data_IF_399851832013
#
_entry.id   IF_399851832013
#
_cell.length_a   1.000
_cell.length_b   1.000
_cell.length_c   1.000
_cell.angle_alpha   90.00
_cell.angle_beta   90.00
_cell.angle_gamma   90.00
#
_symmetry.space_group_name_H-M   'P 1'
#
loop_
_entity.id
_entity.type
_entity.pdbx_description
1 polymer ?
#
# COMPACT_ATOMS: atom_id res chain seq x y z
N UNK A 1 5.07 -17.69 -13.50
CA UNK A 1 4.94 -16.95 -12.77
C UNK A 1 6.04 -15.67 -13.68
N UNK A 2 5.54 -14.33 -14.07
CA UNK A 2 5.93 -13.69 -14.42
C UNK A 2 6.89 -13.07 -14.18
N UNK A 3 8.57 -12.85 -14.26
CA UNK A 3 9.07 -11.69 -13.77
C UNK A 3 8.40 -10.84 -13.66
N UNK A 4 8.06 -9.98 -12.96
CA UNK A 4 7.82 -8.32 -13.10
C UNK A 4 8.60 -7.45 -12.53
N UNK A 5 9.08 -7.00 -13.54
CA UNK A 5 10.19 -6.13 -13.09
C UNK A 5 10.00 -4.28 -12.78
N UNK A 6 10.21 -3.80 -12.21
CA UNK A 6 9.89 -2.29 -12.06
C UNK A 6 10.98 -1.59 -12.20
N UNK A 7 11.03 -0.09 -12.29
CA UNK A 7 11.93 1.15 -12.28
C UNK A 7 13.30 0.97 -11.25
N UNK A 8 12.52 0.40 -10.31
CA UNK A 8 13.22 0.30 -8.99
C UNK A 8 13.74 -0.81 -8.08
N UNK A 9 14.63 -1.40 -8.52
CA UNK A 9 14.98 -2.80 -8.22
C UNK A 9 16.40 -2.89 -7.26
N UNK A 10 16.37 -3.40 -5.96
CA UNK A 10 17.65 -3.31 -5.02
C UNK A 10 17.34 -5.12 -4.62
N UNK A 11 18.70 -5.03 -4.13
CA UNK A 11 18.72 -6.35 -3.87
C UNK A 11 18.18 -6.33 -2.52
N UNK A 12 18.29 -7.27 -1.70
CA UNK A 12 17.48 -7.75 -0.25
C UNK A 12 18.20 -7.33 0.90
N UNK A 13 19.43 -7.31 0.92
CA UNK A 13 20.59 -6.78 1.59
C UNK A 13 20.34 -5.50 1.18
N UNK A 14 20.07 -4.50 0.04
CA UNK A 14 20.04 -3.00 0.29
C UNK A 14 18.21 -2.79 0.81
N UNK A 15 17.52 -3.71 0.79
CA UNK A 15 16.29 -2.89 1.08
C UNK A 15 16.34 -3.30 2.40
N UNK A 16 17.11 -4.14 3.29
CA UNK A 16 17.13 -4.50 4.26
C UNK A 16 17.77 -3.01 5.10
N UNK A 17 18.98 -2.92 4.93
CA UNK A 17 19.50 -1.69 5.11
C UNK A 17 18.27 -0.02 5.04
N UNK A 18 17.89 -0.22 4.34
CA UNK A 18 17.08 1.50 3.78
C UNK A 18 15.86 1.60 4.75
N UNK A 19 14.92 -0.38 4.96
CA UNK A 19 13.52 -0.38 5.79
C UNK A 19 13.76 -0.59 7.27
N UNK A 20 12.93 -0.62 8.24
CA UNK A 20 12.52 -1.26 9.64
C UNK A 20 12.42 -2.66 9.16
N UNK A 21 12.15 -3.22 10.02
CA UNK A 21 11.73 -4.71 10.48
C UNK A 21 10.56 -4.68 9.68
N UNK A 22 9.80 -3.97 10.58
CA UNK A 22 8.56 -4.19 10.45
C UNK A 22 7.88 -3.67 8.85
N UNK A 23 8.87 -2.67 8.11
CA UNK A 23 8.26 -2.06 6.36
C UNK A 23 8.92 -3.16 5.53
N UNK A 24 10.46 -4.15 6.08
CA UNK A 24 10.72 -5.04 5.33
C UNK A 24 9.95 -6.48 5.01
N UNK A 25 9.53 -6.82 6.11
CA UNK A 25 8.10 -7.50 6.24
C UNK A 25 7.21 -7.56 5.57
N UNK A 26 6.42 -6.26 5.73
CA UNK A 26 5.40 -6.32 5.21
C UNK A 26 5.50 -5.82 3.04
N UNK A 27 6.27 -5.08 3.29
CA UNK A 27 6.87 -4.50 1.61
C UNK A 27 7.39 -5.63 0.29
N UNK A 28 8.28 -6.31 1.73
CA UNK A 28 9.34 -7.12 0.95
C UNK A 28 9.01 -9.03 0.81
N UNK A 29 8.22 -9.16 1.94
CA UNK A 29 7.84 -10.44 2.43
C UNK A 29 6.39 -10.58 2.45
N UNK A 30 5.45 -9.49 1.33
CA UNK A 30 4.18 -9.99 1.65
C UNK A 30 3.56 -9.95 3.22
N UNK A 31 4.31 -9.47 4.26
CA UNK A 31 3.68 -9.59 5.36
C UNK A 31 2.05 -8.24 5.63
N UNK A 32 1.60 -8.59 6.43
CA UNK A 32 0.43 -7.80 6.77
C UNK A 32 0.26 -7.04 8.55
N UNK A 33 0.44 -5.99 8.04
CA UNK A 33 0.47 -5.26 9.75
C UNK A 33 -0.77 -5.54 10.70
N UNK A 34 -0.84 -5.48 11.52
CA UNK A 34 -1.78 -6.02 12.54
C UNK A 34 -2.58 -5.01 12.56
N UNK A 35 -3.96 -5.22 12.07
CA UNK A 35 -5.27 -4.18 12.56
C UNK A 35 -5.32 -3.45 13.48
N UNK A 36 -5.52 -2.28 12.93
CA UNK A 36 -5.69 -0.92 14.24
C UNK A 36 -4.11 -0.21 14.77
N UNK A 37 -3.32 -0.87 14.45
CA UNK A 37 -2.05 -0.61 14.87
C UNK A 37 -1.33 0.48 14.40
N UNK A 38 -1.64 1.20 12.83
CA UNK A 38 -0.78 2.07 12.04
C UNK A 38 -1.24 3.63 12.51
N UNK A 39 -1.18 4.89 12.78
CA UNK A 39 -1.39 5.90 13.17
C UNK A 39 -1.81 6.28 11.61
N UNK A 40 -1.77 6.08 10.88
CA UNK A 40 -2.23 6.88 9.69
C UNK A 40 -3.94 6.81 9.50
N UNK A 41 -4.10 5.51 10.40
CA UNK A 41 -5.83 5.42 10.32
C UNK A 41 -6.14 6.37 11.26
N UNK A 42 -5.88 6.91 11.42
CA UNK A 42 -6.34 8.44 11.84
C UNK A 42 -5.68 9.74 11.60
N UNK A 43 -5.40 9.71 10.44
CA UNK A 43 -4.46 10.56 9.80
C UNK A 43 -5.73 11.48 8.80
N UNK A 44 -5.84 13.12 9.21
CA UNK A 44 -6.47 13.73 8.95
C UNK A 44 -6.35 14.79 7.76
N UNK A 45 -5.00 15.08 7.90
CA UNK A 45 -4.49 16.08 7.32
C UNK A 45 -4.59 16.16 5.53
N UNK A 46 -4.31 17.47 5.00
CA UNK A 46 -4.13 17.26 3.79
C UNK A 46 -2.73 16.89 3.25
N UNK A 47 -2.76 15.82 2.24
CA UNK A 47 -1.32 15.49 2.21
C UNK A 47 -1.26 14.64 1.01
N UNK A 48 -0.13 13.98 0.72
CA UNK A 48 0.08 12.89 -0.09
C UNK A 48 0.41 11.94 0.55
N UNK A 49 0.22 10.54 0.03
CA UNK A 49 1.03 9.15 0.54
C UNK A 49 1.82 8.59 -0.04
N UNK A 50 2.62 8.07 0.25
CA UNK A 50 4.02 7.67 -0.58
C UNK A 50 4.78 6.68 0.09
N UNK A 51 4.87 5.78 -1.15
CA UNK A 51 5.65 3.97 -0.92
C UNK A 51 6.27 4.25 0.46
N UNK A 52 6.83 3.89 1.40
CA UNK A 52 7.86 4.20 2.09
C UNK A 52 9.06 3.37 1.73
N UNK A 53 9.34 2.46 0.98
CA UNK A 53 10.38 2.41 0.09
C UNK A 53 11.28 3.05 -0.64
N UNK A 54 10.16 3.21 -1.60
CA UNK A 54 10.83 4.16 -2.86
C UNK A 54 10.26 5.54 -2.72
N UNK A 55 8.98 5.84 -2.61
CA UNK A 55 9.15 7.57 -2.32
C UNK A 55 8.09 7.77 -3.31
N UNK A 56 7.68 7.13 -4.23
CA UNK A 56 6.72 6.91 -5.23
C UNK A 56 5.22 7.58 -4.36
N UNK A 57 4.62 8.54 -5.33
CA UNK A 57 3.16 9.09 -4.57
C UNK A 57 2.46 8.14 -5.05
N UNK A 58 1.87 7.83 -4.01
CA UNK A 58 0.62 6.58 -4.37
C UNK A 58 -1.14 6.84 -3.79
N UNK A 59 -1.17 7.40 -3.13
CA UNK A 59 -2.78 8.35 -2.82
C UNK A 59 -2.25 9.71 -2.51
N UNK A 60 -3.71 10.52 -2.24
CA UNK A 60 -3.82 11.19 -1.62
C UNK A 60 -5.11 11.35 -1.07
N UNK A 61 -4.83 12.83 0.08
CA UNK A 61 -6.11 12.43 1.21
C UNK A 61 -7.16 12.52 0.79
N UNK A 62 -7.52 13.19 -0.18
CA UNK A 62 -8.92 13.70 -0.71
C UNK A 62 -9.81 12.10 -1.05
N UNK A 63 -8.88 10.95 -1.37
CA UNK A 63 -9.46 9.50 -1.28
C UNK A 63 -9.71 8.41 -0.36
N UNK A 64 -9.00 8.89 0.79
CA UNK A 64 -9.03 8.43 2.16
C UNK A 64 -10.17 7.94 2.60
N UNK A 65 -10.93 7.41 3.05
CA UNK A 65 -11.78 7.40 3.82
C UNK A 65 -11.95 6.29 5.18
N UNK A 66 -13.23 6.26 5.92
CA UNK A 66 -13.20 5.39 7.73
C UNK A 66 -14.01 4.33 7.28
N UNK A 67 -13.13 3.17 7.05
CA UNK A 67 -13.76 1.98 6.33
C UNK A 67 -14.27 0.86 7.42
N UNK A 68 -13.51 1.49 8.79
CA UNK A 68 -13.73 0.71 9.66
C UNK A 68 -12.49 -1.26 9.73
N UNK A 69 -12.17 -0.69 8.77
CA UNK A 69 -11.61 -2.63 8.55
C UNK A 69 -9.95 -2.39 9.66
N UNK A 70 -9.49 -1.25 10.49
CA UNK A 70 -7.99 -1.21 11.06
C UNK A 70 -6.97 -0.90 9.99
N UNK A 71 -7.47 -0.92 8.66
CA UNK A 71 -6.17 -0.16 8.05
C UNK A 71 -6.58 0.87 7.22
N UNK A 72 -5.62 1.48 6.71
CA UNK A 72 -6.02 3.26 6.30
C UNK A 72 -6.17 2.46 4.78
N UNK A 73 -7.44 2.72 4.50
CA UNK A 73 -8.20 2.77 3.46
C UNK A 73 -8.38 4.15 2.24
N UNK A 74 -8.52 3.70 1.26
CA UNK A 74 -8.73 4.29 0.01
C UNK A 74 -9.57 4.14 -1.17
N UNK A 75 -10.17 4.78 -1.80
CA UNK A 75 -11.12 4.29 -2.99
C UNK A 75 -10.38 4.65 -4.35
N UNK A 76 -9.73 5.06 -3.99
CA UNK A 76 -8.71 4.79 -5.84
C UNK A 76 -7.04 5.36 -5.33
N UNK A 77 -6.42 5.23 -6.16
CA UNK A 77 -4.51 5.36 -6.06
C UNK A 77 -4.38 6.38 -7.31
N UNK A 78 -3.49 7.45 -7.09
CA UNK A 78 -3.15 8.13 -8.35
C UNK A 78 -2.85 7.55 -9.40
N UNK A 79 -2.80 8.13 -10.62
CA UNK A 79 -3.09 7.80 -11.52
C UNK A 79 -1.20 6.89 -12.40
N UNK A 80 -1.18 5.71 -12.25
CA UNK A 80 -0.17 5.04 -12.73
C UNK A 80 0.58 4.43 -11.55
N UNK A 81 0.21 4.47 -9.99
CA UNK A 81 0.39 4.23 -8.96
C UNK A 81 1.07 3.05 -8.05
N UNK A 82 0.02 1.95 -8.44
CA UNK A 82 0.50 1.02 -8.24
C UNK A 82 -0.35 -0.18 -9.39
N UNK A 83 0.10 -1.29 -9.15
CA UNK A 83 0.13 -2.50 -10.15
C UNK A 83 -0.72 -3.22 -9.09
N UNK A 84 -1.29 -4.05 -9.47
CA UNK A 84 -2.25 -5.74 -9.05
C UNK A 84 -1.90 -6.85 -9.88
N UNK A 85 -1.94 -7.78 -8.99
CA UNK A 85 -1.60 -9.02 -9.33
C UNK A 85 -2.83 -10.09 -8.06
N UNK A 86 -3.36 -11.19 -8.58
CA UNK A 86 -4.31 -11.94 -8.35
C UNK A 86 -3.68 -13.02 -7.18
N UNK A 87 -3.92 -13.23 -6.04
CA UNK A 87 -3.37 -13.31 -4.47
C UNK A 87 -4.66 -14.90 -4.30
N UNK A 88 -3.96 -16.45 -4.08
CA UNK A 88 -4.84 -16.93 -4.25
C UNK A 88 -4.46 -17.73 -3.05
N UNK A 89 -3.71 -17.12 -1.85
CA UNK A 89 -2.74 -17.54 -0.67
C UNK A 89 -4.43 -17.84 0.30
N UNK A 90 -3.89 -18.88 1.58
CA UNK A 90 -5.42 -18.78 2.42
C UNK A 90 -6.34 -19.05 1.90
N UNK A 91 -6.47 -20.00 0.58
CA UNK A 91 -7.81 -20.34 0.52
C UNK A 91 -8.51 -19.62 -0.22
N UNK A 92 -8.03 -18.15 -0.12
CA UNK A 92 -9.08 -17.15 -0.94
C UNK A 92 -8.41 -16.93 -2.31
N UNK A 93 -9.23 -15.90 -3.11
CA UNK A 93 -8.19 -15.05 -4.48
C UNK A 93 -9.25 -14.17 -3.60
N UNK A 94 -8.02 -13.05 -3.75
CA UNK A 94 -7.94 -11.37 -3.51
C UNK A 94 -7.07 -11.04 -4.50
N UNK A 95 -6.99 -9.58 -4.77
CA UNK A 95 -6.43 -8.80 -5.50
C UNK A 95 -5.03 -8.02 -4.56
N UNK A 96 -4.10 -8.30 -4.86
CA UNK A 96 -2.80 -7.56 -4.41
C UNK A 96 -2.79 -6.72 -4.85
N UNK A 97 -2.48 -5.37 -4.48
CA UNK A 97 -1.88 -4.33 -4.27
C UNK A 97 -0.21 -3.72 -4.22
N UNK A 98 0.53 -3.44 -5.24
CA UNK A 98 2.04 -3.35 -5.24
C UNK A 98 2.49 -1.76 -5.69
N UNK A 99 3.41 -1.45 -4.96
CA UNK A 99 3.95 -0.15 -5.87
C UNK A 99 4.44 -0.28 -6.98
N UNK A 100 3.96 0.54 -7.86
CA UNK A 100 4.49 0.21 -9.29
C UNK A 100 5.97 0.12 -9.80
N UNK A 101 6.30 1.34 -8.70
CA UNK A 101 7.80 2.01 -9.10
C UNK A 101 8.37 1.03 -8.39
N UNK A 102 8.60 -0.32 -7.49
CA UNK A 102 9.43 -0.39 -6.71
C UNK A 102 9.35 -1.86 -6.74
N UNK A 103 7.32 -2.68 -7.23
CA UNK A 103 6.83 -3.76 -6.63
C UNK A 103 6.84 -4.33 -4.95
N UNK A 104 6.69 -3.45 -4.33
CA UNK A 104 6.41 -3.64 -2.69
C UNK A 104 5.18 -3.52 -2.33
N UNK A 105 5.42 -4.63 -1.31
CA UNK A 105 3.66 -5.16 -1.26
C UNK A 105 3.03 -3.88 -0.43
N UNK A 106 1.57 -3.57 -0.70
CA UNK A 106 1.06 -2.41 -0.13
C UNK A 106 0.31 -2.57 0.50
N UNK A 107 -0.79 -3.84 -0.13
CA UNK A 107 -2.20 -4.48 0.39
C UNK A 107 -2.99 -5.08 -0.49
N UNK A 108 -4.04 -5.34 -0.25
CA UNK A 108 -4.98 -5.71 -1.45
C UNK A 108 -6.31 -4.34 -1.37
N UNK A 109 -7.07 -4.64 -2.85
CA UNK A 109 -8.08 -4.04 -3.25
C UNK A 109 -9.28 -5.21 -2.91
N UNK A 110 -10.68 -3.92 -2.53
CA UNK A 110 -11.87 -5.07 -2.48
C UNK A 110 -12.91 -4.08 -3.55
N UNK A 111 -13.94 -5.64 -4.05
CA UNK A 111 -14.99 -4.21 -4.52
C UNK A 111 -16.04 -3.89 -3.30
N UNK A 112 -15.88 -3.83 -2.40
CA UNK A 112 -16.60 -2.98 -1.15
C UNK A 112 -16.88 -1.63 -0.89
N UNK A 113 -16.28 -0.98 -1.61
CA UNK A 113 -15.88 0.44 -0.99
C UNK A 113 -16.79 1.53 -1.61
N UNK A 114 -17.09 2.85 -1.38
CA UNK A 114 -17.22 4.02 -1.63
C UNK A 114 -17.93 4.39 -3.24
N UNK A 115 -18.92 4.93 -3.83
CA UNK A 115 -18.38 5.81 -5.10
C UNK A 115 -17.60 6.41 -4.69
N UNK A 116 -16.85 7.12 -5.80
CA UNK A 116 -16.90 6.92 -7.17
C UNK A 116 -16.68 5.28 -8.02
N UNK A 117 -16.18 5.09 -7.42
CA UNK A 117 -15.40 3.83 -7.71
C UNK A 117 -15.48 2.29 -7.16
N UNK A 118 -16.33 2.46 -6.09
CA UNK A 118 -16.91 1.14 -5.71
C UNK A 118 -15.63 0.13 -5.28
N UNK A 119 -14.50 0.78 -4.72
CA UNK A 119 -13.34 0.01 -4.67
C UNK A 119 -12.83 0.38 -3.49
N UNK A 120 -12.20 -1.10 -2.53
CA UNK A 120 -11.65 -0.06 -1.19
C UNK A 120 -10.26 -0.66 -1.42
N UNK A 121 -9.34 -0.19 -1.37
CA UNK A 121 -7.77 -0.13 -1.39
C UNK A 121 -7.33 0.02 0.20
N UNK A 122 -6.93 -0.97 0.85
CA UNK A 122 -7.17 -1.32 1.86
C UNK A 122 -5.11 -1.51 2.02
N UNK A 123 -4.91 -0.58 2.49
CA UNK A 123 -3.28 -0.68 2.79
C UNK A 123 -2.63 -1.00 4.00
N UNK A 124 -1.42 -1.33 4.07
CA UNK A 124 -0.74 -1.38 5.07
C UNK A 124 -0.04 -0.57 5.50
N UNK A 125 -0.02 0.45 6.58
CA UNK A 125 0.06 1.48 7.15
C UNK A 125 1.58 1.75 6.84
N UNK A 126 2.46 0.92 7.54
CA UNK A 126 3.77 0.32 7.13
C UNK A 126 4.48 0.29 5.98
N UNK A 127 3.38 0.35 5.38
CA UNK A 127 4.18 0.11 3.58
C UNK A 127 4.60 2.00 2.98
N UNK A 128 3.55 2.69 3.96
CA UNK A 128 3.30 3.95 3.39
C UNK A 128 3.51 5.25 3.80
N UNK A 129 4.08 6.03 3.87
CA UNK A 129 5.07 7.54 4.57
C UNK A 129 4.04 9.11 3.93
N UNK A 130 3.67 9.46 5.23
CA UNK A 130 2.46 10.18 4.64
C UNK A 130 3.19 11.89 4.73
N UNK A 131 3.25 12.66 3.60
CA UNK A 131 3.42 13.62 3.46
C UNK A 131 2.23 15.25 3.75
N UNK A 132 1.82 15.95 4.54
CA UNK A 132 1.17 16.76 4.94
C UNK A 132 1.72 18.09 3.94
N UNK A 133 0.56 18.49 2.80
CA UNK A 133 0.74 19.22 1.92
C UNK A 133 0.84 20.89 3.00
N UNK A 134 1.33 21.92 2.87
CA UNK A 134 1.51 23.27 3.45
C UNK A 134 0.07 24.29 3.25
#
# INVERSE_FOLDING_TARGET
MANESFPVEKSETEWRSLLSADQFRVLREHGTERAGTSPLNFEKRTGHYHCAACGHALFESGTKYESGSGWPSFFRPLPGAVATTTDQSHGMTRVEVHCANCGGHLGHVFNDGPAPTGQRYCMNGVSLKFEPTA
#
